data_IF_397539666164
#
_entry.id   IF_397539666164
#
_cell.length_a   1.000
_cell.length_b   1.000
_cell.length_c   1.000
_cell.angle_alpha   90.00
_cell.angle_beta   90.00
_cell.angle_gamma   90.00
#
_symmetry.space_group_name_H-M   'P 1'
#
loop_
_entity.id
_entity.type
_entity.pdbx_description
1 polymer ?
#
# COMPACT_ATOMS: atom_id res chain seq x y z
N UNK A 1 3.05 -9.06 -22.64
CA UNK A 1 3.12 -9.98 -21.60
C UNK A 1 2.98 -11.34 -21.42
N UNK A 2 3.44 -12.17 -21.18
CA UNK A 2 3.36 -13.87 -21.67
C UNK A 2 2.69 -13.98 -20.32
N UNK A 3 1.83 -14.93 -20.02
CA UNK A 3 1.48 -15.71 -18.15
C UNK A 3 2.43 -16.20 -17.76
N UNK A 4 4.04 -16.36 -18.28
CA UNK A 4 4.86 -16.89 -17.68
C UNK A 4 5.87 -15.19 -17.00
N UNK A 5 5.79 -14.27 -17.89
CA UNK A 5 6.45 -13.30 -17.04
C UNK A 5 5.48 -12.42 -16.26
N UNK A 6 4.15 -12.46 -16.18
CA UNK A 6 3.21 -11.94 -14.90
C UNK A 6 3.43 -13.05 -14.26
N UNK A 7 3.73 -14.29 -13.86
CA UNK A 7 3.86 -14.88 -13.00
C UNK A 7 5.38 -14.40 -12.12
N UNK A 8 6.00 -14.87 -13.45
CA UNK A 8 7.38 -14.08 -12.33
C UNK A 8 8.03 -13.09 -11.90
N UNK A 9 6.93 -11.85 -12.19
CA UNK A 9 6.80 -10.93 -11.61
C UNK A 9 6.10 -10.86 -10.48
N UNK A 10 4.99 -11.57 -10.35
CA UNK A 10 4.08 -11.25 -9.02
C UNK A 10 4.97 -12.38 -7.97
N UNK A 11 5.64 -13.43 -8.67
CA UNK A 11 6.97 -13.97 -7.81
C UNK A 11 8.17 -13.07 -7.31
N UNK A 12 8.61 -12.35 -7.85
CA UNK A 12 9.52 -11.15 -7.42
C UNK A 12 9.39 -10.34 -6.42
N UNK A 13 7.74 -9.68 -6.69
CA UNK A 13 7.55 -9.14 -5.70
C UNK A 13 6.67 -9.79 -4.66
N UNK A 14 6.71 -10.84 -4.23
CA UNK A 14 6.21 -11.61 -3.11
C UNK A 14 7.50 -11.86 -2.35
N UNK A 15 8.75 -12.43 -3.40
CA UNK A 15 9.98 -12.65 -2.80
C UNK A 15 10.83 -11.63 -2.00
N UNK A 16 11.00 -10.26 -2.67
CA UNK A 16 11.07 -9.05 -2.17
C UNK A 16 10.77 -8.68 -0.82
N UNK A 17 9.39 -9.09 -0.71
CA UNK A 17 8.31 -8.87 0.22
C UNK A 17 9.21 -9.59 1.82
N UNK A 18 9.23 -10.91 1.19
CA UNK A 18 10.00 -12.21 2.34
C UNK A 18 10.55 -12.14 2.91
N UNK A 19 11.85 -11.05 2.12
CA UNK A 19 13.37 -10.78 2.78
C UNK A 19 12.85 -9.30 4.02
N UNK A 20 11.73 -9.09 4.14
CA UNK A 20 11.63 -8.18 5.04
C UNK A 20 10.48 -8.46 6.64
N UNK A 21 11.13 -8.03 7.46
CA UNK A 21 9.83 -7.86 8.71
C UNK A 21 8.63 -7.86 8.28
N UNK A 22 7.77 -8.23 8.97
CA UNK A 22 6.23 -8.75 8.98
C UNK A 22 5.30 -7.04 8.47
N UNK A 23 6.12 -6.12 9.02
CA UNK A 23 5.04 -4.68 9.41
C UNK A 23 5.79 -4.31 7.77
N UNK A 24 7.23 -4.00 7.73
CA UNK A 24 7.88 -3.56 6.29
C UNK A 24 7.41 -4.28 4.77
N UNK A 25 7.22 -5.84 5.17
CA UNK A 25 6.66 -6.41 4.13
C UNK A 25 5.25 -6.24 3.37
N UNK A 26 4.66 -5.69 5.22
CA UNK A 26 2.90 -5.68 4.56
C UNK A 26 3.04 -3.88 3.89
N UNK A 27 3.73 -3.11 4.17
CA UNK A 27 4.17 -1.93 3.81
C UNK A 27 4.65 -1.94 2.51
N UNK A 28 5.65 -2.51 1.86
CA UNK A 28 6.26 -3.05 0.70
C UNK A 28 4.88 -3.45 -0.46
N UNK A 29 4.00 -4.90 0.10
CA UNK A 29 3.27 -5.34 -0.68
C UNK A 29 1.85 -4.28 -0.87
N UNK A 30 1.42 -3.52 0.50
CA UNK A 30 0.31 -2.58 -0.18
C UNK A 30 0.76 -1.19 -0.89
N UNK A 31 1.84 -0.72 -0.72
CA UNK A 31 2.35 0.29 -1.80
C UNK A 31 2.67 -0.47 -3.25
N UNK A 32 2.90 -1.68 -3.37
CA UNK A 32 2.69 -2.33 -4.90
C UNK A 32 1.23 -2.81 -5.42
N UNK A 33 0.00 -3.14 -4.51
CA UNK A 33 -0.94 -3.31 -5.00
C UNK A 33 -1.52 -2.95 -6.23
N UNK A 34 -1.12 -1.64 -6.64
CA UNK A 34 -2.13 -1.39 -8.22
C UNK A 34 -1.34 -2.18 -9.12
N UNK A 35 0.44 -2.35 -9.02
CA UNK A 35 0.85 -3.45 -9.77
C UNK A 35 0.46 -4.87 -9.79
N UNK A 36 0.16 -5.23 -8.58
CA UNK A 36 0.02 -6.57 -8.31
C UNK A 36 -1.77 -6.70 -9.13
N UNK A 37 -2.32 -6.23 -8.43
CA UNK A 37 -4.00 -6.02 -9.11
C UNK A 37 -3.77 -5.71 -10.28
N UNK A 38 -3.08 -4.91 -11.51
CA UNK A 38 -2.88 -5.11 -12.72
C UNK A 38 -2.30 -5.95 -13.64
N UNK A 39 -1.54 -7.10 -12.59
CA UNK A 39 -0.96 -8.06 -13.33
C UNK A 39 -1.83 -9.23 -13.00
N UNK A 40 -3.15 -9.51 -11.81
CA UNK A 40 -3.70 -10.11 -11.95
C UNK A 40 -5.31 -10.28 -12.78
N UNK A 41 -4.90 -8.91 -13.70
CA UNK A 41 -5.93 -8.62 -14.56
C UNK A 41 -7.53 -7.85 -13.56
N UNK A 42 -7.04 -6.94 -12.63
CA UNK A 42 -7.63 -6.48 -11.54
C UNK A 42 -7.64 -4.97 -11.20
N UNK A 43 -8.65 -4.26 -11.49
CA UNK A 43 -9.87 -4.07 -11.59
C UNK A 43 -10.19 -4.48 -12.79
N UNK A 44 -11.12 -5.31 -13.14
CA UNK A 44 -11.95 -5.76 -14.52
C UNK A 44 -12.55 -4.73 -15.18
N UNK A 45 -12.32 -4.50 -16.30
CA UNK A 45 -13.24 -3.48 -16.83
C UNK A 45 -14.67 -3.50 -16.97
N UNK A 46 -15.11 -4.47 -16.27
CA UNK A 46 -16.60 -3.82 -15.39
C UNK A 46 -16.89 -3.26 -14.48
N UNK A 47 -15.78 -3.71 -13.52
CA UNK A 47 -15.95 -3.18 -12.40
C UNK A 47 -14.85 -1.40 -12.66
N UNK A 48 -14.40 -1.20 -13.59
CA UNK A 48 -14.06 0.14 -14.15
C UNK A 48 -15.20 0.74 -14.32
N UNK A 49 -16.24 0.22 -15.11
CA UNK A 49 -17.14 0.89 -15.27
C UNK A 49 -18.38 1.40 -14.85
N UNK A 50 -18.29 0.19 -13.51
CA UNK A 50 -19.48 0.55 -12.50
C UNK A 50 -18.80 1.31 -11.58
N UNK A 51 -17.53 1.24 -11.36
CA UNK A 51 -16.77 3.02 -10.60
C UNK A 51 -16.79 3.88 -11.39
N UNK A 52 -16.73 4.20 -12.21
CA UNK A 52 -16.81 5.76 -13.41
C UNK A 52 -18.61 5.92 -13.33
N UNK A 53 -19.53 5.09 -13.14
CA UNK A 53 -21.12 5.40 -12.89
C UNK A 53 -21.11 5.80 -11.80
N UNK A 54 -20.35 5.59 -10.91
CA UNK A 54 -20.59 6.19 -9.52
C UNK A 54 -20.61 7.43 -9.28
N UNK A 55 -21.52 8.26 -8.09
CA UNK A 55 -21.37 10.06 -7.37
C UNK A 55 -19.88 9.91 -7.17
N UNK A 56 -19.48 11.38 -7.01
CA UNK A 56 -17.98 11.43 -6.17
C UNK A 56 -17.70 11.18 -4.64
N UNK A 57 -19.08 10.70 -4.03
CA UNK A 57 -19.46 10.75 -2.74
C UNK A 57 -19.08 9.05 -2.97
N UNK A 58 -19.84 8.20 -3.49
CA UNK A 58 -20.02 6.89 -3.94
C UNK A 58 -18.51 6.58 -3.93
N UNK A 59 -17.91 7.27 -5.21
CA UNK A 59 -16.50 6.31 -5.37
C UNK A 59 -15.40 6.53 -4.07
N UNK A 60 -15.59 7.63 -3.49
CA UNK A 60 -14.89 8.23 -2.09
C UNK A 60 -15.37 7.04 -0.72
N UNK A 61 -16.35 6.47 -0.84
CA UNK A 61 -17.10 5.90 -0.22
C UNK A 61 -16.67 4.34 -0.08
N UNK A 62 -16.12 4.12 -1.51
CA UNK A 62 -16.31 2.50 -2.19
C UNK A 62 -14.19 2.59 -1.57
N UNK A 63 -13.50 3.70 -2.42
CA UNK A 63 -12.07 3.81 -2.07
C UNK A 63 -12.07 3.75 0.01
N UNK A 64 -12.64 3.97 0.49
CA UNK A 64 -12.38 4.05 2.27
C UNK A 64 -12.72 2.70 2.30
N UNK A 65 -13.63 1.77 1.59
CA UNK A 65 -14.30 0.35 2.10
C UNK A 65 -12.92 -0.05 1.45
N UNK A 66 -12.45 -0.41 0.45
CA UNK A 66 -11.03 -0.76 -0.16
C UNK A 66 -9.93 -1.03 0.69
N UNK A 67 -9.74 0.23 1.47
CA UNK A 67 -8.52 0.35 2.58
C UNK A 67 -8.76 -0.22 3.76
N UNK A 68 -10.39 0.04 4.37
CA UNK A 68 -11.11 -0.73 5.62
C UNK A 68 -10.85 -1.92 5.84
N UNK A 69 -11.01 -2.44 4.40
CA UNK A 69 -10.81 -4.23 3.94
C UNK A 69 -9.71 -4.62 4.03
N UNK A 70 -9.24 -4.16 3.53
CA UNK A 70 -7.83 -4.17 2.52
C UNK A 70 -7.06 -5.74 3.22
N UNK A 71 -7.54 -6.04 4.65
CA UNK A 71 -6.83 -7.16 5.24
C UNK A 71 -7.75 -8.35 4.52
N UNK A 72 -8.66 -8.28 3.79
CA UNK A 72 -9.63 -9.48 3.81
C UNK A 72 -9.11 -9.74 2.21
N UNK A 73 -8.83 -8.52 1.28
CA UNK A 73 -8.32 -8.48 -0.12
C UNK A 73 -7.12 -9.20 -0.41
N UNK A 74 -6.83 -9.19 -1.48
CA UNK A 74 -5.74 -9.50 -2.03
C UNK A 74 -4.31 -9.33 -1.01
N UNK A 75 -4.19 -8.35 -0.31
CA UNK A 75 -3.12 -7.91 0.38
C UNK A 75 -2.76 -8.78 1.03
N UNK A 76 -3.84 -9.33 1.70
CA UNK A 76 -3.38 -10.93 2.87
C UNK A 76 -3.09 -11.91 1.95
N UNK A 77 -3.64 -12.32 0.90
CA UNK A 77 -3.13 -13.51 0.01
C UNK A 77 -1.36 -13.21 -0.05
N UNK A 78 -1.08 -11.77 -0.22
CA UNK A 78 0.24 -11.70 -0.90
C UNK A 78 0.95 -11.54 0.06
N UNK A 79 0.81 -11.11 1.00
CA UNK A 79 1.28 -11.00 2.47
C UNK A 79 1.89 -12.20 2.94
N UNK A 80 0.74 -13.18 3.17
CA UNK A 80 0.49 -14.79 3.44
C UNK A 80 1.56 -15.63 2.20
N UNK A 81 1.81 -15.57 1.61
CA UNK A 81 2.93 -16.01 0.49
C UNK A 81 4.33 -15.34 0.62
N UNK A 82 4.32 -14.56 1.28
CA UNK A 82 5.93 -13.44 1.76
C UNK A 82 5.99 -13.90 3.07
N UNK A 83 5.16 -14.07 3.80
CA UNK A 83 5.73 -14.21 5.34
C UNK A 83 4.79 -15.49 5.66
N UNK A 84 5.05 -16.93 5.04
CA UNK A 84 4.09 -18.04 5.23
C UNK A 84 4.15 -18.68 7.12
N UNK A 85 5.23 -18.09 7.46
CA UNK A 85 4.97 -18.58 9.27
C UNK A 85 4.52 -17.18 10.16
N UNK A 86 4.24 -16.11 9.48
CA UNK A 86 3.04 -15.25 9.97
C UNK A 86 1.74 -15.91 10.70
N UNK A 87 0.84 -15.58 11.53
CA UNK A 87 -0.30 -16.03 11.88
C UNK A 87 -1.31 -15.59 10.54
N UNK A 88 -2.44 -15.39 11.14
CA UNK A 88 -3.65 -14.78 10.10
C UNK A 88 -3.85 -13.33 10.95
N UNK A 89 -3.75 -13.65 12.07
CA UNK A 89 -3.98 -12.39 12.70
C UNK A 89 -2.77 -11.47 12.31
N UNK A 90 -1.84 -11.59 12.58
CA UNK A 90 -0.31 -10.86 12.79
C UNK A 90 -0.46 -10.20 11.27
N UNK A 91 -0.69 -11.16 10.44
CA UNK A 91 -1.00 -10.59 8.77
C UNK A 91 -1.54 -9.18 8.80
N UNK A 92 -3.27 -10.06 9.14
CA UNK A 92 -4.56 -8.89 8.93
C UNK A 92 -4.06 -7.28 9.95
N UNK A 93 -3.05 -7.71 11.04
CA UNK A 93 -3.01 -6.48 11.87
C UNK A 93 -1.69 -5.80 11.26
N UNK A 94 -0.99 -6.27 10.70
CA UNK A 94 0.36 -5.57 9.87
C UNK A 94 -0.21 -4.76 8.47
N UNK A 95 -1.06 -5.26 7.67
CA UNK A 95 -1.84 -5.09 6.65
C UNK A 95 -2.71 -3.60 7.11
N UNK A 96 -3.49 -3.72 7.97
CA UNK A 96 -4.48 -2.60 8.68
C UNK A 96 -3.41 -1.65 9.07
N UNK A 97 -1.99 -2.14 10.14
CA UNK A 97 -0.54 -0.84 10.20
C UNK A 97 0.05 -0.53 9.08
N UNK A 98 -0.13 -0.49 7.97
CA UNK A 98 0.31 -0.64 6.91
C UNK A 98 -0.47 0.55 5.64
N UNK A 99 -1.80 0.58 6.13
CA UNK A 99 -3.07 1.06 5.28
C UNK A 99 -2.86 2.65 6.39
N UNK A 100 -3.06 2.13 7.63
CA UNK A 100 -3.27 3.18 8.80
C UNK A 100 -2.23 4.07 8.14
N UNK A 101 -0.58 3.77 7.96
CA UNK A 101 0.73 4.57 8.05
C UNK A 101 0.70 5.18 6.71
N UNK A 102 -0.13 4.69 5.51
CA UNK A 102 0.06 5.29 4.38
C UNK A 102 -0.74 6.67 4.85
N UNK A 103 -1.85 5.99 5.39
CA UNK A 103 -3.02 7.24 5.24
C UNK A 103 -2.80 8.44 5.96
N UNK A 104 -1.69 8.33 7.27
CA UNK A 104 -0.81 9.05 8.06
C UNK A 104 -0.21 9.61 7.60
N UNK A 105 0.11 9.47 6.43
CA UNK A 105 1.62 10.12 5.59
C UNK A 105 0.74 11.37 4.95
N UNK A 106 0.02 10.90 4.16
CA UNK A 106 -0.93 11.59 2.89
C UNK A 106 -1.92 12.79 3.94
N UNK A 107 -2.14 12.34 5.17
CA UNK A 107 -2.98 13.41 5.89
C UNK A 107 -2.01 13.85 6.71
N UNK A 108 -1.21 13.71 6.60
CA UNK A 108 -0.01 14.90 7.35
C UNK A 108 0.94 15.82 5.97
N UNK A 109 0.61 15.46 4.94
CA UNK A 109 0.73 16.21 4.00
C UNK A 109 0.31 17.49 4.01
N UNK A 110 1.06 19.23 3.67
CA UNK A 110 0.38 20.41 4.13
C UNK A 110 1.32 21.32 3.09
N UNK A 111 0.25 21.54 2.30
CA UNK A 111 0.87 22.27 1.28
C UNK A 111 0.83 23.74 2.09
N UNK A 112 2.38 23.66 1.99
CA UNK A 112 2.90 25.71 2.71
C UNK A 112 3.77 26.20 2.02
N UNK A 113 4.98 27.45 2.16
CA UNK A 113 5.83 27.55 1.66
C UNK A 113 6.49 27.18 1.65
N UNK A 114 7.11 25.80 2.54
CA UNK A 114 8.40 25.17 2.39
C UNK A 114 8.42 24.44 1.70
N UNK A 115 9.91 24.21 1.09
CA UNK A 115 10.49 23.22 0.24
C UNK A 115 9.61 22.03 -0.10
N UNK A 116 9.20 21.34 -1.26
CA UNK A 116 8.69 20.58 -1.47
C UNK A 116 8.79 19.21 -1.00
N UNK A 117 10.24 18.23 -0.90
CA UNK A 117 10.89 17.63 -0.54
C UNK A 117 10.67 17.68 1.44
N UNK A 118 11.00 18.57 2.10
CA UNK A 118 10.92 18.94 2.74
C UNK A 118 9.25 18.62 3.87
N UNK A 119 8.27 18.96 2.79
CA UNK A 119 6.93 18.56 3.13
C UNK A 119 6.89 17.01 3.38
N UNK A 120 7.57 16.45 2.51
CA UNK A 120 7.45 14.69 2.22
C UNK A 120 7.92 13.88 3.32
N UNK A 121 9.10 14.71 4.05
CA UNK A 121 10.09 14.27 4.93
C UNK A 121 9.17 14.40 6.24
N UNK A 122 8.56 15.97 6.52
CA UNK A 122 7.95 16.23 7.53
C UNK A 122 6.49 15.17 8.24
N UNK A 123 5.92 15.30 6.79
CA UNK A 123 4.66 14.08 7.08
C UNK A 123 4.91 12.71 7.05
N UNK A 124 5.96 11.93 6.85
CA UNK A 124 5.98 10.73 7.29
C UNK A 124 6.77 10.65 8.30
N UNK A 125 7.64 12.10 8.52
CA UNK A 125 8.38 11.76 10.22
C UNK A 125 7.49 12.23 11.36
N UNK A 126 6.40 12.57 10.70
CA UNK A 126 4.90 12.76 12.05
C UNK A 126 4.10 11.66 11.90
N UNK A 127 3.89 10.99 10.70
CA UNK A 127 2.83 9.55 10.83
C UNK A 127 4.09 8.92 11.25
N UNK A 128 5.60 8.12 11.53
CA UNK A 128 6.28 7.44 12.27
C UNK A 128 5.92 7.73 13.33
N UNK A 129 5.83 8.60 14.71
CA UNK A 129 5.61 8.47 15.84
C UNK A 129 4.13 7.95 16.21
N UNK A 130 3.04 7.77 14.99
CA UNK A 130 2.33 6.83 15.51
C UNK A 130 2.39 5.14 15.25
N UNK A 131 3.56 5.34 13.78
CA UNK A 131 3.68 3.76 13.82
C UNK A 131 5.26 3.66 13.53
N UNK A 132 5.78 3.22 14.95
CA UNK A 132 7.60 3.45 14.84
C UNK A 132 8.05 2.04 14.42
N UNK A 133 7.40 0.98 13.75
CA UNK A 133 8.00 -0.35 14.10
C UNK A 133 8.38 -0.53 12.53
N UNK A 134 8.49 0.46 11.92
CA UNK A 134 9.13 0.10 10.15
C UNK A 134 10.64 0.52 10.25
N UNK A 135 11.33 -0.22 9.52
CA UNK A 135 12.73 0.04 8.95
C UNK A 135 12.95 1.61 8.41
N UNK A 136 14.24 2.27 8.77
CA UNK A 136 14.63 3.20 8.29
C UNK A 136 14.14 3.29 6.35
N UNK A 137 14.54 2.33 5.84
CA UNK A 137 14.53 1.91 4.65
C UNK A 137 12.79 2.17 4.02
N UNK A 138 11.88 1.81 5.00
CA UNK A 138 10.74 1.99 5.03
C UNK A 138 10.13 3.18 4.79
N UNK A 139 10.80 3.76 5.96
CA UNK A 139 9.99 5.25 6.01
C UNK A 139 10.71 5.87 4.95
N UNK A 140 12.21 6.31 4.09
CA UNK A 140 12.29 6.30 3.22
C UNK A 140 11.55 6.42 1.84
N UNK A 141 11.30 5.31 1.63
CA UNK A 141 10.49 4.41 0.55
C UNK A 141 9.37 5.41 1.05
N UNK A 142 8.66 5.12 1.88
CA UNK A 142 7.06 6.44 2.15
C UNK A 142 7.10 7.81 1.92
N UNK A 143 8.44 8.04 1.78
CA UNK A 143 9.35 9.89 1.62
C UNK A 143 8.78 10.10 -0.39
N UNK A 144 9.24 9.06 -0.40
CA UNK A 144 9.19 8.94 -1.66
C UNK A 144 8.11 8.51 -2.99
N UNK A 145 7.24 7.79 -2.07
CA UNK A 145 5.79 7.43 -2.04
C UNK A 145 4.91 9.00 -2.48
N UNK A 146 4.76 10.02 -0.75
CA UNK A 146 4.32 10.73 -0.75
C UNK A 146 4.63 11.80 -1.78
N UNK A 147 6.01 11.98 -2.11
CA UNK A 147 6.13 12.50 -2.86
C UNK A 147 5.96 12.11 -4.73
N UNK A 148 5.72 11.24 -4.83
CA UNK A 148 4.79 10.44 -6.34
C UNK A 148 3.58 11.11 -6.42
N UNK A 149 2.80 10.87 -5.10
CA UNK A 149 1.62 11.58 -5.74
C UNK A 149 0.85 12.34 -4.99
N UNK A 150 1.97 13.47 -4.50
CA UNK A 150 1.42 14.90 -4.44
C UNK A 150 1.90 15.87 -5.30
N UNK A 151 2.90 15.43 -6.40
CA UNK A 151 3.55 16.06 -7.39
C UNK A 151 2.58 16.94 -8.11
#
# INVERSE_FOLDING_TARGET
MTVQDISAEIAAIIAEAALLPLQDAAYAVWRRRYRLDTLEGRPTSEQVRAFRAMSPSEQAANMRHDRDFAHEGPAFIHLKSAQPRASDADIKQAIIAAVRFEDACFKYFVVDSTDYWDRCVRAVARAAKESPLYLESTYQQARNDVAYYNK
#
